data_IF_059436999881
#
_entry.id   IF_059436999881
#
_cell.length_a   1.000
_cell.length_b   1.000
_cell.length_c   1.000
_cell.angle_alpha   90.00
_cell.angle_beta   90.00
_cell.angle_gamma   90.00
#
_symmetry.space_group_name_H-M   'P 1'
#
loop_
_entity.id
_entity.type
_entity.pdbx_description
1 polymer ?
#
# COMPACT_ATOMS: atom_id res chain seq x y z
N UNK A 1 -1.05 14.53 5.18
CA UNK A 1 0.50 14.28 4.95
C UNK A 1 1.32 13.25 3.90
N UNK A 2 1.83 13.47 3.05
CA UNK A 2 2.58 13.19 1.77
C UNK A 2 3.24 11.92 2.38
N UNK A 3 3.22 10.82 0.94
CA UNK A 3 3.98 9.84 1.20
C UNK A 3 4.79 9.61 0.09
N UNK A 4 5.75 9.36 0.07
CA UNK A 4 6.99 9.19 -1.21
C UNK A 4 7.07 7.60 -1.48
N UNK A 5 6.88 7.41 -2.81
CA UNK A 5 6.79 5.94 -3.05
C UNK A 5 7.82 5.92 -4.33
N UNK A 6 7.71 4.83 -4.63
CA UNK A 6 8.63 4.02 -6.09
C UNK A 6 8.56 2.71 -5.95
N UNK A 7 8.46 2.29 -6.94
CA UNK A 7 8.82 0.74 -7.37
C UNK A 7 10.71 0.46 -6.99
N UNK A 8 11.24 1.68 -7.28
CA UNK A 8 13.17 1.11 -7.21
C UNK A 8 13.30 1.56 -5.67
N UNK A 9 12.93 0.51 -4.40
CA UNK A 9 13.52 0.24 -3.39
C UNK A 9 14.44 1.05 -2.71
N UNK A 10 15.38 0.60 -3.41
CA UNK A 10 16.89 1.38 -3.01
C UNK A 10 17.10 2.84 -3.25
N UNK A 11 16.30 3.43 -4.17
CA UNK A 11 16.18 4.63 -4.26
C UNK A 11 15.65 5.56 -3.37
N UNK A 12 13.90 5.17 -2.88
CA UNK A 12 13.36 4.89 -1.91
C UNK A 12 13.65 5.06 -0.11
N UNK A 13 15.11 3.97 -0.55
CA UNK A 13 15.72 3.77 1.00
C UNK A 13 16.87 5.37 1.07
N UNK A 14 17.02 5.03 -0.05
CA UNK A 14 18.35 6.45 0.30
C UNK A 14 17.90 7.78 0.76
N UNK A 15 16.44 7.83 -0.18
CA UNK A 15 15.89 9.34 0.23
C UNK A 15 15.11 9.83 1.38
N UNK A 16 15.04 8.44 2.48
CA UNK A 16 14.74 8.10 3.89
C UNK A 16 15.94 8.54 4.87
N UNK A 17 16.87 8.45 4.02
CA UNK A 17 18.02 8.76 4.93
C UNK A 17 18.42 10.32 4.98
N UNK A 18 17.98 10.74 3.91
CA UNK A 18 18.16 12.59 3.91
C UNK A 18 16.97 13.23 4.28
N UNK A 19 15.78 12.73 4.51
CA UNK A 19 14.41 13.03 5.02
C UNK A 19 13.92 12.70 5.66
N UNK A 20 13.51 12.87 7.02
CA UNK A 20 12.38 12.39 7.69
C UNK A 20 10.96 12.64 7.69
N UNK A 21 10.40 11.42 6.88
CA UNK A 21 9.25 11.24 6.11
C UNK A 21 8.56 10.29 5.83
N UNK A 22 7.37 9.98 5.77
CA UNK A 22 6.86 8.60 5.49
C UNK A 22 6.74 8.35 3.72
N UNK A 23 6.98 6.84 3.74
CA UNK A 23 7.52 6.26 2.21
C UNK A 23 7.29 5.16 2.36
N UNK A 24 6.70 5.26 0.95
CA UNK A 24 6.59 3.69 0.39
C UNK A 24 6.53 2.93 -0.89
N UNK A 25 6.70 1.75 -0.51
CA UNK A 25 7.67 0.82 -1.51
C UNK A 25 6.46 0.03 -2.91
N UNK A 26 6.45 0.80 -3.68
CA UNK A 26 5.38 0.08 -4.48
C UNK A 26 5.87 -1.18 -5.27
N UNK A 27 4.93 -2.32 -5.58
CA UNK A 27 5.20 -3.41 -5.92
C UNK A 27 3.79 -4.29 -6.93
N UNK A 28 4.38 -5.14 -7.59
CA UNK A 28 2.49 -5.78 -7.93
C UNK A 28 3.01 -6.90 -8.19
N UNK A 29 4.34 -7.99 -7.50
CA UNK A 29 4.06 -9.26 -7.59
C UNK A 29 4.05 -10.13 -6.47
N UNK A 30 3.95 -11.05 -6.74
CA UNK A 30 3.55 -12.31 -5.18
C UNK A 30 4.58 -12.29 -4.25
N UNK A 31 5.85 -12.37 -4.98
CA UNK A 31 7.67 -12.88 -4.51
C UNK A 31 7.85 -11.83 -3.79
N UNK A 32 7.88 -10.91 -4.21
CA UNK A 32 8.22 -9.58 -3.53
C UNK A 32 7.39 -8.99 -2.30
N UNK A 33 6.69 -9.89 -1.94
CA UNK A 33 5.78 -9.82 -0.23
C UNK A 33 6.68 -10.40 0.66
N UNK A 34 7.64 -10.99 0.45
CA UNK A 34 8.75 -11.55 1.57
C UNK A 34 9.57 -10.36 1.67
N UNK A 35 10.24 -9.83 0.54
CA UNK A 35 11.31 -8.63 1.17
C UNK A 35 10.20 -7.29 1.57
N UNK A 36 9.07 -7.10 0.97
CA UNK A 36 8.22 -6.21 1.69
C UNK A 36 8.46 -6.31 3.63
N UNK A 37 8.04 -7.34 3.67
CA UNK A 37 7.94 -7.70 4.86
C UNK A 37 9.08 -7.94 5.81
N UNK A 38 10.11 -7.98 5.02
CA UNK A 38 11.67 -7.77 5.74
C UNK A 38 11.99 -6.57 6.25
N UNK A 39 11.35 -5.68 5.31
CA UNK A 39 11.58 -4.00 5.26
C UNK A 39 10.25 -3.86 7.02
N UNK A 40 9.29 -4.36 6.79
CA UNK A 40 8.43 -3.85 7.90
C UNK A 40 9.32 -3.71 8.89
N UNK A 41 10.17 -4.99 9.23
CA UNK A 41 10.95 -4.59 10.52
C UNK A 41 11.67 -4.07 11.35
N UNK A 42 11.76 -2.82 10.29
CA UNK A 42 12.96 -2.00 11.03
C UNK A 42 12.26 -0.51 10.57
N UNK A 43 11.32 -0.50 9.99
CA UNK A 43 10.74 1.03 9.81
C UNK A 43 9.37 1.28 10.26
N UNK A 44 9.24 2.05 10.81
CA UNK A 44 7.44 2.69 11.59
C UNK A 44 7.07 3.81 10.26
N UNK A 45 7.92 4.35 9.76
CA UNK A 45 7.46 5.02 8.60
C UNK A 45 7.25 4.95 6.83
N UNK A 46 7.03 3.34 6.77
CA UNK A 46 7.49 2.62 5.84
C UNK A 46 5.80 2.01 5.32
N UNK A 47 5.42 2.39 4.28
CA UNK A 47 4.21 1.79 3.85
C UNK A 47 4.49 1.14 2.48
N UNK A 48 3.26 0.34 2.40
CA UNK A 48 2.97 -1.12 1.30
C UNK A 48 2.30 -0.47 0.17
N UNK A 49 2.80 -0.17 -0.60
CA UNK A 49 1.66 0.32 -2.01
C UNK A 49 1.64 -0.59 -3.14
N UNK A 50 0.41 -1.52 -2.57
CA UNK A 50 0.54 -3.17 -3.21
C UNK A 50 -0.45 -3.18 -4.27
N UNK A 51 -0.48 -3.81 -5.61
CA UNK A 51 -1.52 -4.32 -6.75
C UNK A 51 -2.51 -4.49 -5.55
N UNK A 52 -3.47 -4.71 -5.85
CA UNK A 52 -5.19 -4.58 -5.01
C UNK A 52 -5.27 -6.11 -4.97
N UNK A 53 -4.65 -6.82 -5.67
CA UNK A 53 -4.99 -8.43 -5.87
C UNK A 53 -4.28 -9.30 -4.71
N UNK A 54 -3.09 -8.62 -4.42
CA UNK A 54 -2.19 -9.70 -3.19
C UNK A 54 -2.68 -9.59 -2.25
N UNK A 55 -3.34 -8.50 -1.82
CA UNK A 55 -4.25 -8.47 -0.14
C UNK A 55 -5.20 -10.13 0.03
N UNK A 56 -5.30 -10.63 -0.77
CA UNK A 56 -5.98 -12.25 -0.82
C UNK A 56 -5.06 -12.98 -1.06
N UNK A 57 -3.98 -12.92 -1.32
CA UNK A 57 -2.56 -14.10 -1.08
C UNK A 57 -2.66 -14.34 0.06
N UNK A 58 -2.57 -15.73 0.33
CA UNK A 58 -2.26 -16.64 1.37
C UNK A 58 -0.82 -16.00 1.86
N UNK A 59 -0.02 -15.64 1.60
CA UNK A 59 1.66 -14.94 1.17
C UNK A 59 1.30 -13.48 2.03
N UNK A 60 -0.36 -13.12 1.99
CA UNK A 60 0.50 -11.40 2.76
C UNK A 60 -0.02 -11.48 3.95
N UNK A 61 1.23 -10.60 4.57
CA UNK A 61 1.24 -10.82 6.12
C UNK A 61 1.99 -9.23 6.29
N UNK A 62 1.66 -8.55 5.76
CA UNK A 62 2.40 -7.36 6.25
C UNK A 62 0.72 -6.45 6.47
N UNK A 63 1.38 -5.56 7.41
CA UNK A 63 0.59 -4.45 8.90
C UNK A 63 -0.80 -3.64 7.36
N UNK A 64 -2.12 -4.42 7.92
CA UNK A 64 -3.18 -3.57 6.82
C UNK A 64 -3.00 -1.91 7.15
N UNK A 65 -3.15 -1.56 8.54
CA UNK A 65 -2.45 0.22 8.85
C UNK A 65 -1.78 0.73 7.96
N UNK A 66 -1.19 0.06 7.45
CA UNK A 66 0.29 0.15 6.67
C UNK A 66 0.49 0.36 5.10
N UNK A 67 -0.87 -0.41 4.55
CA UNK A 67 -1.41 -0.64 3.26
C UNK A 67 -1.76 0.17 2.72
N UNK A 68 -1.51 0.24 0.99
CA UNK A 68 -2.15 1.09 0.32
C UNK A 68 -2.30 0.32 -0.99
N UNK A 69 -3.29 -0.28 -1.61
CA UNK A 69 -4.02 -0.70 -2.58
C UNK A 69 -4.07 0.01 -3.46
N UNK A 70 -3.77 -0.41 -5.04
CA UNK A 70 -4.15 0.20 -6.39
C UNK A 70 -4.15 -1.02 -7.48
N UNK A 71 -5.10 -0.87 -8.63
CA UNK A 71 -6.06 0.82 -8.45
C UNK A 71 -7.32 -0.19 -8.45
N UNK A 72 -8.09 0.52 -7.90
CA UNK A 72 -9.24 -0.33 -7.40
C UNK A 72 -10.07 0.43 -8.18
N UNK A 73 -10.70 -0.02 -9.32
CA UNK A 73 -11.89 0.33 -9.90
C UNK A 73 -13.38 0.05 -9.88
N UNK A 74 -13.29 -1.33 -9.48
CA UNK A 74 -14.63 -2.27 -8.64
C UNK A 74 -15.02 -1.67 -7.45
N UNK A 75 -16.94 -1.25 -7.33
CA UNK A 75 -17.05 -1.08 -6.50
C UNK A 75 -17.46 -1.98 -5.68
N UNK A 76 -17.45 -3.15 -5.58
CA UNK A 76 -17.55 -4.14 -4.69
C UNK A 76 -16.01 -4.25 -4.05
N UNK A 77 -15.18 -4.43 -4.81
CA UNK A 77 -13.97 -4.62 -4.37
C UNK A 77 -13.50 -3.48 -3.05
N UNK A 78 -13.83 -2.13 -3.42
CA UNK A 78 -13.67 -0.95 -2.92
C UNK A 78 -14.68 -0.86 -1.63
N UNK A 79 -15.49 -1.52 -1.34
CA UNK A 79 -16.20 -1.49 -0.58
C UNK A 79 -15.43 -2.27 0.42
N UNK A 80 -15.21 -3.97 0.34
CA UNK A 80 -15.11 -4.90 0.72
C UNK A 80 -13.73 -4.46 1.22
N UNK A 81 -12.79 -3.68 0.16
CA UNK A 81 -11.21 -3.41 1.32
C UNK A 81 -11.60 -2.46 2.41
N UNK A 82 -12.33 -1.40 2.11
CA UNK A 82 -12.97 -0.33 2.89
C UNK A 82 -12.84 -1.21 4.63
N UNK A 83 -13.99 -2.04 4.42
CA UNK A 83 -14.00 -3.01 5.53
C UNK A 83 -12.92 -3.50 6.33
N UNK A 84 -11.55 -4.05 5.73
CA UNK A 84 -10.61 -4.56 5.80
C UNK A 84 -9.45 -3.65 6.73
N UNK A 85 -10.33 -2.14 7.02
CA UNK A 85 -9.15 -1.38 8.11
C UNK A 85 -8.18 -1.04 6.98
N UNK A 86 -7.96 -1.08 6.17
CA UNK A 86 -6.30 -0.56 4.94
C UNK A 86 -6.26 0.62 4.81
N UNK A 87 -5.29 1.32 4.78
CA UNK A 87 -4.85 2.45 5.12
C UNK A 87 -5.29 3.58 3.73
N UNK A 88 -5.08 3.02 3.11
CA UNK A 88 -5.90 4.07 1.82
C UNK A 88 -5.94 2.71 0.51
N UNK A 89 -6.61 3.70 -0.69
CA UNK A 89 -7.32 3.06 -1.56
C UNK A 89 -6.97 4.07 -2.44
N UNK A 90 -6.55 3.56 -3.94
CA UNK A 90 -6.10 3.96 -4.87
C UNK A 90 -7.00 3.78 -5.89
N UNK A 91 -7.75 4.97 -6.78
CA UNK A 91 -8.62 4.78 -7.48
C UNK A 91 -8.77 5.76 -8.59
N UNK A 92 -9.03 5.40 -9.81
CA UNK A 92 -9.35 6.29 -11.28
C UNK A 92 -10.92 7.20 -11.21
N UNK A 93 -11.93 6.73 -9.97
CA UNK A 93 -13.03 6.98 -10.18
C UNK A 93 -13.79 7.10 -8.69
N UNK A 94 -13.24 8.68 -7.68
CA UNK A 94 -12.72 8.62 -6.76
C UNK A 94 -14.71 9.55 -6.22
N UNK A 95 -15.41 9.60 -7.26
CA UNK A 95 -16.28 10.85 -7.18
C UNK A 95 -17.56 9.62 -7.09
N UNK A 96 -17.51 8.05 -7.38
CA UNK A 96 -17.97 7.36 -7.47
C UNK A 96 -18.06 6.55 -6.27
N UNK A 97 -16.58 6.24 -6.04
CA UNK A 97 -16.08 5.32 -4.30
C UNK A 97 -16.53 6.00 -3.30
N UNK A 98 -16.86 7.56 -3.52
CA UNK A 98 -17.42 8.35 -2.21
C UNK A 98 -18.26 7.49 -1.72
N UNK A 99 -18.96 7.25 -2.37
CA UNK A 99 -20.49 6.99 -2.02
C UNK A 99 -20.22 5.70 -0.96
N UNK A 100 -19.27 4.72 -0.88
CA UNK A 100 -19.13 3.53 -0.11
C UNK A 100 -18.12 3.72 0.72
N UNK A 101 -17.99 5.17 1.59
CA UNK A 101 -17.32 5.48 2.47
C UNK A 101 -17.99 5.79 3.62
N UNK A 102 -17.71 5.08 4.84
CA UNK A 102 -18.31 5.16 6.23
C UNK A 102 -17.44 6.06 6.67
#
# INVERSE_FOLDING_TARGET
QDIVSSFNWKAIQSFKDLFNCHYGVIFDKEEELFEARSLSLHDENLFFMTHHNLIDSRNFDLPKNKTVLWTVNDEIDFQRYMEMEIYGIVTDIPDTMQLYRK
#
